data_IF_117808026801
#
_entry.id   IF_117808026801
#
_cell.length_a   1.000
_cell.length_b   1.000
_cell.length_c   1.000
_cell.angle_alpha   90.00
_cell.angle_beta   90.00
_cell.angle_gamma   90.00
#
_symmetry.space_group_name_H-M   'P 1'
#
loop_
_entity.id
_entity.type
_entity.pdbx_description
1 polymer ?
#
# COMPACT_ATOMS: atom_id res chain seq x y z
N UNK A 1 -5.92 -15.38 13.17
CA UNK A 1 -4.68 -14.96 12.14
C UNK A 1 -4.61 -14.00 11.65
N UNK A 2 -5.42 -12.84 11.56
CA UNK A 2 -5.16 -11.58 10.58
C UNK A 2 -4.40 -10.53 11.06
N UNK A 3 -4.35 -10.43 12.60
CA UNK A 3 -3.27 -8.88 13.21
C UNK A 3 -1.87 -9.19 12.50
N UNK A 4 -1.08 -10.46 12.04
CA UNK A 4 0.14 -10.26 11.82
C UNK A 4 0.77 -9.93 10.42
N UNK A 5 -0.64 -10.07 9.04
CA UNK A 5 -0.93 -9.24 8.20
C UNK A 5 -0.91 -8.21 8.05
N UNK A 6 -1.72 -7.84 8.65
CA UNK A 6 -1.81 -6.28 8.81
C UNK A 6 -0.39 -5.28 9.70
N UNK A 7 -0.04 -5.98 10.33
CA UNK A 7 1.60 -5.39 10.76
C UNK A 7 2.34 -4.96 9.52
N UNK A 8 2.45 -6.06 8.97
CA UNK A 8 3.53 -6.46 7.78
C UNK A 8 3.14 -5.71 6.94
N UNK A 9 1.86 -5.25 6.41
CA UNK A 9 0.86 -4.79 5.39
C UNK A 9 1.33 -2.74 6.36
N UNK A 10 1.92 -2.47 7.03
CA UNK A 10 1.45 -1.09 7.94
C UNK A 10 3.04 -0.86 7.58
N UNK A 11 3.98 -1.97 8.01
CA UNK A 11 5.43 -1.51 7.92
C UNK A 11 5.92 -1.23 6.69
N UNK A 12 4.77 -1.84 5.18
CA UNK A 12 5.56 -1.52 3.72
C UNK A 12 5.21 0.04 4.00
N UNK A 13 3.83 0.23 4.29
CA UNK A 13 3.25 1.91 4.11
C UNK A 13 4.74 2.69 4.69
N UNK A 14 5.09 2.51 5.80
CA UNK A 14 5.73 3.36 6.73
C UNK A 14 7.18 3.40 5.86
N UNK A 15 7.40 2.35 5.58
CA UNK A 15 9.07 2.19 4.70
C UNK A 15 8.64 3.25 3.06
N UNK A 16 7.65 3.06 2.96
CA UNK A 16 7.61 3.92 1.56
C UNK A 16 7.48 4.91 1.50
N UNK A 17 6.90 5.58 2.60
CA UNK A 17 6.40 7.01 2.98
C UNK A 17 8.03 7.47 3.26
N UNK A 18 8.77 6.55 3.47
CA UNK A 18 10.02 7.14 4.52
C UNK A 18 11.04 7.05 3.18
N UNK A 19 11.12 6.67 2.06
CA UNK A 19 12.01 6.27 0.89
C UNK A 19 12.17 7.88 0.74
N UNK A 20 11.79 8.80 0.24
CA UNK A 20 11.91 9.88 0.01
C UNK A 20 12.69 11.12 1.27
N UNK A 21 12.57 10.38 2.55
CA UNK A 21 13.12 11.42 3.49
C UNK A 21 12.52 11.50 4.73
N UNK A 22 11.96 12.17 5.59
CA UNK A 22 10.71 12.41 6.68
C UNK A 22 9.54 12.32 6.03
N UNK A 23 8.58 11.42 7.07
CA UNK A 23 7.07 11.27 6.61
C UNK A 23 6.57 12.57 7.06
N UNK A 24 5.50 13.10 6.58
CA UNK A 24 4.74 14.14 6.81
C UNK A 24 3.86 14.13 7.94
N UNK A 25 3.90 14.78 8.51
CA UNK A 25 2.27 14.78 9.35
C UNK A 25 0.67 14.55 8.58
N UNK A 26 0.86 14.98 8.20
CA UNK A 26 0.08 14.41 6.33
C UNK A 26 -0.10 12.64 6.36
N UNK A 27 0.97 12.26 6.05
CA UNK A 27 1.71 10.80 6.02
C UNK A 27 1.29 10.02 7.15
N UNK A 28 1.90 10.48 8.09
CA UNK A 28 1.46 9.95 9.64
C UNK A 28 -0.03 9.63 9.71
N UNK A 29 -0.76 10.98 9.77
CA UNK A 29 -1.99 10.43 10.03
C UNK A 29 -2.62 9.60 8.94
N UNK A 30 -2.85 9.93 7.80
CA UNK A 30 -3.16 8.62 6.62
C UNK A 30 -2.69 7.10 7.48
N UNK A 31 -1.77 7.40 7.56
CA UNK A 31 -0.84 5.63 8.12
C UNK A 31 -1.80 5.35 9.13
N UNK A 32 -1.64 6.38 10.17
CA UNK A 32 -2.22 6.08 11.76
C UNK A 32 -3.77 5.43 11.27
N UNK A 33 -4.47 6.41 10.67
CA UNK A 33 -5.87 6.01 10.80
C UNK A 33 -5.94 4.71 10.36
N UNK A 34 -5.34 4.59 8.58
CA UNK A 34 -5.41 3.09 7.66
C UNK A 34 -5.11 1.99 8.81
N UNK A 35 -3.90 1.82 10.01
CA UNK A 35 -3.50 1.05 10.78
C UNK A 35 -4.28 0.88 12.10
N UNK A 36 -5.02 2.06 12.49
CA UNK A 36 -6.30 1.92 13.86
C UNK A 36 -7.58 1.20 12.63
N UNK A 37 -7.74 1.38 12.17
CA UNK A 37 -8.52 0.70 11.23
C UNK A 37 -8.28 -0.77 11.20
N UNK A 38 -7.08 -1.17 10.91
CA UNK A 38 -7.12 -2.12 10.49
C UNK A 38 -6.62 -3.13 12.16
N UNK A 39 -7.18 -2.74 13.60
CA UNK A 39 -6.96 -2.88 14.44
C UNK A 39 -5.61 -3.15 15.55
N UNK A 40 -4.45 -1.71 14.76
CA UNK A 40 -3.21 -1.71 15.95
C UNK A 40 -3.87 -0.64 16.34
N UNK A 41 -3.08 -0.27 17.64
CA UNK A 41 -3.15 1.08 18.39
C UNK A 41 -2.43 1.69 18.38
N UNK A 42 -2.11 3.06 19.01
CA UNK A 42 -1.81 4.12 18.67
C UNK A 42 -0.28 3.74 19.11
N UNK A 43 -0.62 3.28 20.31
CA UNK A 43 1.47 3.10 20.63
C UNK A 43 1.96 1.90 19.71
N UNK A 44 1.08 0.75 19.58
CA UNK A 44 1.60 -0.07 18.25
C UNK A 44 2.33 0.50 17.26
N UNK A 45 1.45 1.52 16.62
CA UNK A 45 1.50 2.72 15.56
C UNK A 45 3.15 3.64 15.56
N UNK A 46 3.20 3.71 17.23
CA UNK A 46 4.14 5.11 17.51
C UNK A 46 5.35 3.84 17.14
N UNK A 47 5.53 3.05 17.56
CA UNK A 47 6.44 1.98 17.97
C UNK A 47 7.12 1.37 16.29
N UNK A 48 6.12 1.44 15.53
CA UNK A 48 6.42 1.15 13.97
C UNK A 48 7.03 2.17 13.24
N UNK A 49 6.39 3.56 13.95
CA UNK A 49 7.60 4.64 13.37
C UNK A 49 8.66 5.04 14.07
N UNK A 50 8.80 5.06 15.01
CA UNK A 50 10.16 4.72 15.56
C UNK A 50 10.91 3.80 15.49
N UNK A 51 10.75 2.37 15.37
CA UNK A 51 11.46 1.22 14.68
C UNK A 51 10.51 0.15 14.06
N UNK A 52 10.65 0.92 12.85
CA UNK A 52 10.59 0.53 11.31
C UNK A 52 10.97 -1.03 11.69
N UNK A 53 10.17 -2.43 11.00
CA UNK A 53 10.58 -3.52 10.99
C UNK A 53 11.97 -3.47 9.84
N UNK A 54 12.09 -4.79 9.29
CA UNK A 54 13.70 -4.77 8.62
C UNK A 54 13.35 -3.59 7.16
N UNK A 55 14.09 -2.93 6.97
CA UNK A 55 14.69 -2.49 6.35
C UNK A 55 14.34 -2.34 4.73
N UNK A 56 12.62 -2.55 4.19
CA UNK A 56 12.51 -3.12 2.76
C UNK A 56 13.21 -2.60 1.64
N UNK A 57 14.12 -3.30 1.35
CA UNK A 57 15.23 -2.32 -0.25
C UNK A 57 14.20 -2.44 -1.64
N UNK A 58 13.08 -1.52 -1.85
CA UNK A 58 12.26 -1.69 -2.84
C UNK A 58 12.52 -1.64 -3.86
N UNK A 59 13.57 -1.10 -3.97
CA UNK A 59 15.32 -1.25 -5.41
C UNK A 59 15.19 -2.43 -5.93
N UNK A 60 14.78 -3.69 -4.94
CA UNK A 60 15.31 -5.00 -5.55
C UNK A 60 14.39 -5.41 -5.56
N UNK A 61 13.25 -5.26 -5.19
CA UNK A 61 11.87 -5.73 -5.65
C UNK A 61 12.27 -6.89 -7.07
N UNK A 62 11.75 -7.64 -7.02
CA UNK A 62 11.03 -8.49 -8.15
C UNK A 62 10.19 -7.54 -8.73
N UNK A 63 9.81 -7.73 -9.77
CA UNK A 63 7.97 -7.15 -10.63
C UNK A 63 7.38 -8.05 -10.29
N UNK A 64 7.26 -8.97 -10.06
CA UNK A 64 6.19 -9.36 -8.88
C UNK A 64 5.93 -9.04 -7.83
N UNK A 65 6.86 -9.01 -6.75
CA UNK A 65 7.06 -8.47 -5.40
C UNK A 65 6.47 -6.94 -5.40
N UNK A 66 6.68 -6.02 -6.33
CA UNK A 66 6.47 -4.71 -6.25
C UNK A 66 5.65 -4.97 -7.32
N UNK A 67 4.88 -5.72 -8.00
CA UNK A 67 3.25 -5.55 -8.22
C UNK A 67 2.43 -6.08 -6.83
N UNK A 68 2.90 -7.11 -5.89
CA UNK A 68 2.00 -7.70 -4.97
C UNK A 68 1.93 -6.30 -3.98
N UNK A 69 2.74 -6.01 -3.92
CA UNK A 69 2.98 -4.72 -2.46
C UNK A 69 2.26 -3.60 -3.32
N UNK A 70 2.49 -3.57 -4.60
CA UNK A 70 1.32 -2.35 -4.67
C UNK A 70 -0.23 -2.71 -4.96
N UNK A 71 -0.56 -3.35 -5.30
CA UNK A 71 -1.93 -4.40 -4.83
C UNK A 71 -2.25 -4.61 -3.34
N UNK A 72 -1.07 -4.57 -2.68
CA UNK A 72 -1.25 -4.92 -1.33
C UNK A 72 -1.93 -3.51 -0.28
N UNK A 73 -1.17 -2.70 -1.25
CA UNK A 73 -1.30 -0.99 -0.40
C UNK A 73 -2.54 -0.37 -1.05
N UNK A 74 -3.12 -0.90 -1.92
CA UNK A 74 -4.49 -0.61 -3.07
C UNK A 74 -5.98 -1.07 -1.85
N UNK A 75 -5.30 -2.63 -1.33
CA UNK A 75 -6.22 -3.32 -0.87
C UNK A 75 -6.61 -2.63 0.86
N UNK A 76 -5.36 -2.59 1.37
CA UNK A 76 -4.92 -1.82 2.75
C UNK A 76 -5.88 -0.54 2.63
N UNK A 77 -5.79 0.28 1.71
CA UNK A 77 -6.23 2.02 1.43
C UNK A 77 -7.83 1.41 1.56
N UNK A 78 -8.79 0.23 1.50
CA UNK A 78 -9.89 -0.21 1.75
C UNK A 78 -10.37 0.33 3.07
N UNK A 79 -10.54 1.22 3.66
CA UNK A 79 -11.01 1.22 5.14
C UNK A 79 -12.52 1.77 4.58
N UNK A 80 -13.59 1.12 5.92
CA UNK A 80 -14.71 1.25 5.56
C UNK A 80 -15.82 1.83 4.19
N UNK A 81 -15.77 1.36 3.33
CA UNK A 81 -17.14 1.92 2.39
C UNK A 81 -16.80 3.20 1.98
N UNK A 82 -15.93 4.22 2.22
CA UNK A 82 -15.61 5.14 1.90
C UNK A 82 -13.90 5.58 1.34
N UNK A 83 -13.81 5.82 -0.01
CA UNK A 83 -12.34 6.51 -0.26
C UNK A 83 -12.31 7.86 -0.31
N UNK A 84 -11.73 8.39 0.30
CA UNK A 84 -11.05 9.74 0.63
C UNK A 84 -9.85 10.04 -0.66
N UNK A 85 -9.94 11.24 -1.33
CA UNK A 85 -9.49 11.44 -2.54
C UNK A 85 -7.60 11.68 -1.71
N UNK A 86 -7.58 12.15 -0.46
CA UNK A 86 -6.32 11.58 0.04
C UNK A 86 -5.82 10.08 -0.05
N UNK A 87 -6.67 9.32 0.32
CA UNK A 87 -6.30 7.87 0.29
C UNK A 87 -5.61 7.68 -1.62
N UNK A 88 -6.63 7.66 -2.13
CA UNK A 88 -6.21 7.53 -3.68
C UNK A 88 -4.70 8.29 -4.05
N UNK A 89 -4.53 9.94 -3.31
CA UNK A 89 -3.54 10.39 -3.86
C UNK A 89 -2.25 9.64 -3.22
N UNK A 90 -2.46 9.15 -1.84
CA UNK A 90 -1.15 8.29 -1.60
C UNK A 90 -0.89 7.37 -2.14
N UNK A 91 -1.94 6.65 -2.81
CA UNK A 91 -1.60 5.14 -3.26
C UNK A 91 -1.31 5.54 -4.77
N UNK A 92 -1.76 7.07 -5.48
CA UNK A 92 -0.49 7.56 -6.49
C UNK A 92 0.89 7.83 -6.31
N UNK A 93 1.05 8.26 -5.92
CA UNK A 93 2.53 8.14 -4.78
C UNK A 93 3.34 7.43 -4.52
N UNK A 94 2.52 5.99 -3.90
CA UNK A 94 3.33 5.19 -3.54
C UNK A 94 3.48 4.29 -4.81
N UNK A 95 2.57 4.30 -5.98
CA UNK A 95 2.92 3.87 -7.24
C UNK A 95 3.72 4.47 -8.01
N UNK A 96 4.23 5.10 -7.85
CA UNK A 96 5.56 6.33 -8.74
C UNK A 96 6.45 5.81 -7.86
N UNK A 97 6.31 5.26 -6.77
CA UNK A 97 7.90 5.14 -5.68
C UNK A 97 8.41 3.61 -6.63
N UNK A 98 7.11 3.13 -6.68
CA UNK A 98 7.32 1.70 -7.38
C UNK A 98 7.84 1.57 -8.52
N UNK A 99 7.58 2.63 -9.19
CA UNK A 99 8.27 2.48 -10.49
C UNK A 99 6.32 2.07 -11.22
N UNK A 100 4.95 2.48 -10.69
CA UNK A 100 3.90 2.23 -11.56
C UNK A 100 3.21 3.44 -12.12
N UNK A 101 2.43 3.11 -13.21
CA UNK A 101 1.60 4.12 -13.37
C UNK A 101 0.56 4.64 -12.59
N UNK A 102 -0.01 6.13 -12.86
CA UNK A 102 -1.18 6.29 -11.94
C UNK A 102 -2.24 5.18 -12.45
N UNK A 103 -2.63 4.86 -13.63
CA UNK A 103 -3.41 3.77 -14.30
C UNK A 103 -3.51 2.34 -13.89
N UNK A 104 -2.47 2.33 -13.28
CA UNK A 104 -1.97 1.06 -11.96
C UNK A 104 -3.07 1.03 -10.77
N UNK A 105 -3.10 2.10 -10.63
CA UNK A 105 -3.54 2.18 -9.14
C UNK A 105 -5.36 2.34 -9.59
N UNK A 106 -5.70 2.99 -10.60
CA UNK A 106 -7.14 3.01 -10.97
C UNK A 106 -7.50 1.79 -11.51
N UNK A 107 -6.71 0.65 -12.19
CA UNK A 107 -7.29 -0.46 -12.43
C UNK A 107 -7.67 -1.27 -11.50
N UNK A 108 -6.63 -1.31 -10.14
CA UNK A 108 -6.32 -1.86 -9.05
C UNK A 108 -7.59 -2.09 -8.03
N UNK A 109 -7.81 -0.27 -8.05
CA UNK A 109 -8.73 0.07 -7.20
C UNK A 109 -10.32 -0.21 -8.06
N UNK A 110 -10.48 0.07 -9.27
CA UNK A 110 -11.36 -1.01 -9.74
C UNK A 110 -12.14 -2.07 -9.28
N UNK A 111 -10.95 -2.92 -8.97
CA UNK A 111 -10.58 -4.36 -8.86
C UNK A 111 -11.37 -4.69 -7.06
N UNK A 112 -10.25 -4.19 -6.63
CA UNK A 112 -10.79 -4.30 -5.30
C UNK A 112 -12.10 -3.60 -4.20
N UNK A 113 -12.63 -2.35 -5.15
CA UNK A 113 -13.54 -1.45 -4.87
C UNK A 113 -15.35 -2.07 -5.17
N UNK A 114 -15.18 -3.43 -6.05
CA UNK A 114 -16.18 -3.80 -6.91
C UNK A 114 -16.70 -5.31 -5.55
N UNK A 115 -15.50 -5.05 -4.85
CA UNK A 115 -15.23 -6.80 -3.43
C UNK A 115 -15.08 -8.08 -4.93
N UNK A 116 -15.18 -7.65 -6.03
CA UNK A 116 -14.41 -8.90 -6.82
C UNK A 116 -13.31 -9.80 -6.81
N UNK A 117 -12.82 -10.32 -5.79
CA UNK A 117 -11.41 -10.79 -6.06
C UNK A 117 -11.37 -11.77 -7.13
N UNK A 118 -12.04 -11.59 -8.13
CA UNK A 118 -11.46 -12.56 -9.14
C UNK A 118 -9.91 -12.05 -9.89
N UNK A 119 -9.22 -12.96 -9.37
CA UNK A 119 -7.82 -13.49 -9.42
C UNK A 119 -7.64 -13.55 -11.00
N UNK A 120 -8.54 -13.45 -11.65
CA UNK A 120 -8.22 -13.61 -13.26
C UNK A 120 -7.83 -12.44 -13.73
N UNK A 121 -8.91 -11.52 -13.16
CA UNK A 121 -8.67 -9.51 -13.66
C UNK A 121 -7.33 -8.88 -12.82
N UNK A 122 -7.26 -9.68 -11.72
CA UNK A 122 -5.88 -8.94 -10.94
C UNK A 122 -4.41 -9.52 -11.66
N UNK A 123 -4.43 -10.69 -12.38
CA UNK A 123 -3.41 -11.10 -13.40
C UNK A 123 -3.31 -10.72 -14.89
N UNK A 124 -4.43 -10.39 -15.32
CA UNK A 124 -4.57 -9.53 -16.15
C UNK A 124 -4.43 -8.21 -16.23
N UNK A 125 -4.36 -6.90 -15.19
CA UNK A 125 -3.53 -6.26 -14.74
C UNK A 125 -2.20 -6.20 -14.44
N UNK A 126 -1.73 -7.58 -13.60
CA UNK A 126 -0.19 -7.69 -13.42
C UNK A 126 0.50 -8.02 -14.72
N UNK A 127 -0.47 -8.59 -15.78
CA UNK A 127 0.46 -9.02 -16.92
C UNK A 127 0.22 -7.71 -18.24
N UNK A 128 -0.78 -6.62 -17.54
CA UNK A 128 -0.50 -5.30 -18.40
C UNK A 128 0.31 -4.26 -18.17
N UNK A 129 0.70 -4.71 -16.53
CA UNK A 129 2.43 -3.49 -16.22
C UNK A 129 3.25 -4.40 -15.69
N UNK A 130 3.65 -6.04 -16.12
CA UNK A 130 4.78 -6.44 -16.01
C UNK A 130 4.94 -6.36 -17.89
N UNK A 131 4.20 -6.08 -18.91
CA UNK A 131 4.80 -5.63 -19.97
C UNK A 131 5.59 -3.94 -20.33
N UNK A 132 6.82 -3.79 -19.82
CA UNK A 132 8.00 -3.08 -20.16
C UNK A 132 9.17 -3.36 -20.58
N UNK A 133 9.80 -4.50 -20.65
CA UNK A 133 11.21 -4.78 -20.85
C UNK A 133 11.47 -4.82 -22.07
#
# INVERSE_FOLDING_TARGET
MSKQKDKSQISILIHLASMDGDIDDTEKELISRIGMAHGLSEEELQEYFDHPLEKIDFSKLSEDESFDTLYNLVHLMKVDGKIFDEEISYCMNMAKKLGYPLEAVMDLYSQVHANVKLKSEIQKIKRKYHKKG
#
